data_IF_295107479928
#
_entry.id   IF_295107479928
#
_cell.length_a   1.000
_cell.length_b   1.000
_cell.length_c   1.000
_cell.angle_alpha   90.00
_cell.angle_beta   90.00
_cell.angle_gamma   90.00
#
_symmetry.space_group_name_H-M   'P 1'
#
loop_
_entity.id
_entity.type
_entity.pdbx_description
1 polymer ?
#
# COMPACT_ATOMS: atom_id res chain seq x y z
N UNK A 1 -26.73 -5.72 0.36
CA UNK A 1 -25.97 -5.00 1.27
C UNK A 1 -25.14 -4.62 0.86
N UNK A 2 -24.89 -3.41 1.52
CA UNK A 2 -24.37 -1.99 1.43
C UNK A 2 -22.58 -2.75 1.64
N UNK A 3 -21.97 -1.95 0.52
CA UNK A 3 -20.67 -2.22 0.44
C UNK A 3 -20.15 -0.96 1.53
N UNK A 4 -19.96 -2.17 2.88
CA UNK A 4 -18.67 -0.71 3.23
C UNK A 4 -17.25 -0.21 2.93
N UNK A 5 -17.22 0.72 3.22
CA UNK A 5 -15.95 1.65 2.60
C UNK A 5 -15.12 2.20 3.67
N UNK A 6 -13.60 2.50 3.35
CA UNK A 6 -12.51 2.63 3.94
C UNK A 6 -12.23 3.76 3.59
N UNK A 7 -12.06 4.95 3.52
CA UNK A 7 -11.81 5.96 3.10
C UNK A 7 -10.16 6.67 3.33
N UNK A 8 -9.60 6.44 1.81
CA UNK A 8 -7.66 6.81 1.97
C UNK A 8 -7.31 7.90 2.48
N UNK A 9 -8.60 8.91 2.31
CA UNK A 9 -7.73 10.04 2.98
C UNK A 9 -7.07 10.97 2.02
N UNK A 10 -7.12 10.48 0.49
CA UNK A 10 -6.42 11.26 -0.34
C UNK A 10 -7.50 12.03 -1.21
N UNK A 11 -7.27 13.03 -1.31
CA UNK A 11 -8.11 14.35 -1.73
C UNK A 11 -8.24 13.85 -3.05
N UNK A 12 -9.65 13.81 -3.88
CA UNK A 12 -9.27 13.68 -5.31
C UNK A 12 -9.52 12.17 -5.52
N UNK A 13 -8.94 11.10 -4.39
CA UNK A 13 -9.28 10.15 -4.72
C UNK A 13 -10.46 9.03 -4.64
N UNK A 14 -10.44 9.19 -3.54
CA UNK A 14 -11.84 8.54 -2.53
C UNK A 14 -13.01 8.97 -3.79
N UNK A 15 -13.14 9.82 -4.23
CA UNK A 15 -14.29 9.94 -5.14
C UNK A 15 -14.10 8.98 -6.44
N UNK A 16 -13.19 8.47 -6.70
CA UNK A 16 -13.48 8.10 -8.05
C UNK A 16 -13.24 6.63 -7.53
N UNK A 17 -13.47 5.94 -6.41
CA UNK A 17 -13.60 4.29 -5.98
C UNK A 17 -14.89 4.72 -4.97
N UNK A 18 -15.87 5.83 -5.42
CA UNK A 18 -17.61 5.37 -4.11
C UNK A 18 -17.49 5.73 -2.60
N UNK A 19 -16.06 6.78 -2.30
CA UNK A 19 -15.90 7.03 -0.93
C UNK A 19 -14.76 6.64 -0.61
N UNK A 20 -14.15 5.33 -0.71
CA UNK A 20 -12.65 4.67 -0.47
C UNK A 20 -12.58 3.01 -0.94
N UNK A 21 -11.67 2.71 0.08
CA UNK A 21 -11.63 0.89 -0.44
C UNK A 21 -12.57 -0.28 0.37
N UNK A 22 -12.97 -0.90 -0.52
CA UNK A 22 -13.72 -1.78 0.28
C UNK A 22 -13.23 -2.71 1.29
N UNK A 23 -13.99 -2.11 2.69
CA UNK A 23 -13.45 -2.77 4.04
C UNK A 23 -12.97 -4.41 3.74
N UNK A 24 -11.88 -4.71 4.00
CA UNK A 24 -11.64 -5.50 3.99
C UNK A 24 -10.38 -6.19 2.85
N UNK A 25 -10.48 -5.25 2.19
CA UNK A 25 -9.96 -6.07 0.82
C UNK A 25 -8.71 -5.43 0.84
N UNK A 26 -7.82 -6.11 -0.56
CA UNK A 26 -6.33 -6.10 -0.37
C UNK A 26 -6.25 -5.59 -1.80
N UNK A 27 -5.21 -4.81 -1.73
CA UNK A 27 -4.96 -3.54 -2.98
C UNK A 27 -3.45 -3.40 -2.58
N UNK A 28 -3.22 -3.36 -4.16
CA UNK A 28 -1.42 -3.05 -4.65
C UNK A 28 -1.76 -1.59 -4.42
N UNK A 29 -0.38 -1.01 -4.19
CA UNK A 29 -0.27 0.31 -4.61
C UNK A 29 1.02 0.15 -5.82
N UNK A 30 1.40 0.39 -7.09
CA UNK A 30 2.30 -0.34 -7.98
C UNK A 30 2.68 1.04 -8.66
N UNK A 31 4.15 0.90 -8.71
CA UNK A 31 5.08 1.98 -9.63
C UNK A 31 6.35 1.70 -9.83
N UNK A 32 6.96 2.39 -10.46
CA UNK A 32 8.27 2.71 -10.65
C UNK A 32 9.08 3.27 -9.48
N UNK A 33 10.14 3.41 -8.93
CA UNK A 33 11.16 4.29 -8.15
C UNK A 33 10.46 5.90 -8.61
N UNK A 34 10.37 6.29 -7.24
CA UNK A 34 9.91 7.79 -7.08
C UNK A 34 8.55 7.66 -7.39
N UNK A 35 7.59 7.13 -7.46
CA UNK A 35 6.61 7.38 -8.17
C UNK A 35 5.66 7.92 -6.69
N UNK A 36 6.38 7.45 -5.66
CA UNK A 36 5.76 8.08 -4.44
C UNK A 36 4.66 6.92 -3.40
N UNK A 37 4.77 5.67 -3.46
CA UNK A 37 3.87 4.30 -2.81
C UNK A 37 4.26 4.85 -1.30
N UNK A 38 5.09 4.80 -1.03
CA UNK A 38 5.27 4.89 0.35
C UNK A 38 4.94 6.31 1.15
N UNK A 39 4.71 7.44 0.42
CA UNK A 39 3.91 8.28 0.13
C UNK A 39 2.37 8.35 0.38
N UNK A 40 1.78 7.40 -0.31
CA UNK A 40 0.68 7.39 -0.54
C UNK A 40 0.09 6.28 0.61
N UNK A 41 0.73 5.18 0.72
CA UNK A 41 0.64 4.27 1.85
C UNK A 41 0.47 4.99 3.19
N UNK A 42 1.40 6.28 3.18
CA UNK A 42 1.48 6.42 4.81
C UNK A 42 0.17 7.57 4.72
N UNK A 43 -0.48 8.20 3.58
CA UNK A 43 -1.36 8.81 3.60
C UNK A 43 -2.75 8.28 4.12
N UNK A 44 -2.75 6.92 3.09
CA UNK A 44 -4.02 5.84 3.54
C UNK A 44 -3.75 5.60 5.13
N UNK A 45 -2.98 5.33 6.34
CA UNK A 45 -2.73 4.64 7.56
C UNK A 45 -2.69 5.94 8.62
N UNK A 46 -2.05 7.53 8.12
CA UNK A 46 -1.81 8.59 8.59
C UNK A 46 -3.99 9.11 8.63
N UNK A 47 -4.68 9.00 7.56
CA UNK A 47 -5.98 8.96 7.76
C UNK A 47 -6.94 8.34 8.68
N UNK A 48 -6.24 7.09 8.60
CA UNK A 48 -7.13 6.25 9.77
C UNK A 48 -7.07 6.08 11.07
N UNK A 49 -5.54 6.31 11.52
CA UNK A 49 -4.88 6.87 13.30
C UNK A 49 -6.18 8.57 13.27
N UNK A 50 -6.22 9.46 12.37
CA UNK A 50 -7.01 10.44 12.25
C UNK A 50 -8.51 10.27 12.69
N UNK A 51 -8.43 9.13 12.38
CA UNK A 51 -10.22 8.42 12.59
C UNK A 51 -10.55 7.62 13.71
N UNK A 52 -9.06 7.73 14.47
CA UNK A 52 -9.48 6.49 16.06
C UNK A 52 -9.25 5.28 15.50
N UNK A 53 -8.93 4.76 14.15
CA UNK A 53 -8.46 3.45 13.71
C UNK A 53 -6.75 2.85 13.94
N UNK A 54 -6.77 1.51 14.65
CA UNK A 54 -5.97 1.23 14.65
C UNK A 54 -4.60 0.64 13.80
N UNK A 55 -3.27 0.68 13.56
CA UNK A 55 -2.90 0.60 11.96
C UNK A 55 -1.78 0.13 12.15
N UNK A 56 -0.99 -0.82 11.57
CA UNK A 56 0.07 -1.42 11.01
C UNK A 56 0.71 -1.22 10.24
N UNK A 57 2.40 -0.79 10.03
CA UNK A 57 3.21 -0.43 8.66
C UNK A 57 3.94 -1.60 8.77
N UNK A 58 4.13 -2.24 8.07
CA UNK A 58 5.52 -3.34 7.79
C UNK A 58 6.40 -2.95 6.76
N UNK A 59 7.37 -1.60 6.87
CA UNK A 59 8.32 -1.43 5.82
C UNK A 59 9.59 -2.44 5.85
N UNK A 60 10.18 -2.62 4.17
CA UNK A 60 10.92 -3.47 4.08
C UNK A 60 12.08 -2.61 3.52
N UNK A 61 12.12 -1.37 3.33
CA UNK A 61 12.92 -0.88 2.46
C UNK A 61 13.59 0.60 3.23
N UNK A 62 12.87 0.98 4.18
CA UNK A 62 13.35 2.26 5.19
C UNK A 62 13.30 1.50 6.41
N UNK A 63 14.26 2.41 7.49
CA UNK A 63 13.82 1.89 8.72
C UNK A 63 12.82 3.31 9.31
N UNK A 64 11.95 2.61 10.89
CA UNK A 64 11.48 3.25 10.93
C UNK A 64 10.93 4.73 10.96
N UNK A 65 12.18 5.25 11.79
CA UNK A 65 12.50 6.79 12.06
C UNK A 65 13.00 7.34 10.78
N UNK A 66 13.22 6.60 9.38
CA UNK A 66 12.76 7.58 8.35
C UNK A 66 11.73 7.49 7.90
N UNK A 67 10.76 6.61 7.67
CA UNK A 67 9.57 6.79 7.73
C UNK A 67 8.70 7.96 8.69
N UNK A 68 8.96 7.86 9.83
CA UNK A 68 8.21 8.92 10.41
C UNK A 68 8.75 10.38 10.31
N UNK A 69 10.57 10.72 10.69
CA UNK A 69 11.00 11.49 9.60
C UNK A 69 10.15 12.13 8.41
N UNK A 70 10.46 11.79 7.87
CA UNK A 70 9.68 11.89 6.29
C UNK A 70 8.27 12.29 6.29
N UNK A 71 7.13 11.84 7.23
CA UNK A 71 6.36 11.96 6.88
C UNK A 71 5.69 13.11 7.70
N UNK A 72 6.60 13.41 9.19
CA UNK A 72 6.34 14.42 9.77
C UNK A 72 6.40 16.26 8.72
N UNK A 73 7.37 15.62 7.38
CA UNK A 73 7.28 16.94 6.58
C UNK A 73 5.88 17.61 6.00
N UNK A 74 5.08 16.45 6.09
CA UNK A 74 3.29 16.81 5.41
C UNK A 74 2.59 16.68 6.44
N UNK A 75 3.00 16.67 8.12
CA UNK A 75 1.89 16.79 9.29
C UNK A 75 2.25 15.59 9.61
N UNK A 76 2.38 14.66 9.19
CA UNK A 76 1.84 13.13 9.50
C UNK A 76 2.75 12.77 10.67
N UNK A 77 2.07 13.12 12.38
CA UNK A 77 2.78 13.09 13.22
C UNK A 77 2.67 11.42 13.55
N UNK A 78 3.33 10.59 12.76
CA UNK A 78 3.02 9.19 13.38
C UNK A 78 3.68 8.97 14.42
N UNK A 79 4.20 9.61 15.43
CA UNK A 79 4.98 9.51 16.63
C UNK A 79 4.23 9.83 17.84
N UNK A 80 3.33 10.26 17.35
CA UNK A 80 2.08 10.47 19.12
C UNK A 80 0.83 9.17 18.69
N UNK A 81 1.05 8.64 17.85
CA UNK A 81 0.13 7.46 17.62
C UNK A 81 0.75 6.08 18.22
N UNK A 82 2.14 6.13 17.96
CA UNK A 82 2.96 4.99 18.76
C UNK A 82 3.05 4.90 19.89
N UNK A 83 3.12 6.43 20.83
CA UNK A 83 3.54 6.44 22.26
C UNK A 83 1.89 6.01 22.66
N UNK A 84 0.42 6.01 21.94
CA UNK A 84 -1.03 6.59 21.70
C UNK A 84 -1.27 4.31 21.87
N UNK A 85 -0.25 3.56 21.29
CA UNK A 85 0.13 2.15 21.55
C UNK A 85 -1.56 2.06 20.07
N UNK A 86 -1.58 3.15 19.01
CA UNK A 86 -2.60 3.23 18.15
C UNK A 86 -2.04 2.40 16.35
N UNK A 87 -0.15 2.68 16.72
CA UNK A 87 0.25 2.79 15.83
C UNK A 87 1.63 1.70 16.02
N UNK A 88 2.01 0.59 15.36
CA UNK A 88 2.70 0.05 15.30
C UNK A 88 3.77 -0.04 13.72
N UNK A 89 4.92 0.10 13.58
CA UNK A 89 5.69 -0.03 12.18
C UNK A 89 6.94 -0.95 12.68
N UNK A 90 6.67 -2.10 12.00
CA UNK A 90 7.99 -2.97 11.58
C UNK A 90 8.60 -2.55 10.70
N UNK A 91 10.19 -2.88 10.54
CA UNK A 91 11.42 -2.36 9.81
C UNK A 91 12.09 -3.30 10.18
N UNK A 92 12.25 -4.52 10.29
CA UNK A 92 12.86 -5.67 10.48
C UNK A 92 12.82 -6.73 9.38
N UNK A 93 14.19 -7.04 8.42
CA UNK A 93 13.96 -7.43 7.41
C UNK A 93 13.55 -9.60 7.70
N UNK A 94 12.54 -9.74 7.49
CA UNK A 94 12.38 -11.43 7.68
C UNK A 94 12.90 -12.04 7.42
N UNK A 95 13.52 -13.23 7.62
CA UNK A 95 14.28 -13.77 6.93
C UNK A 95 13.46 -15.67 6.00
N UNK A 96 12.57 -15.64 5.76
CA UNK A 96 11.34 -16.19 5.37
C UNK A 96 10.15 -15.59 4.98
N UNK A 97 9.51 -15.95 3.97
CA UNK A 97 7.81 -15.78 3.94
C UNK A 97 6.82 -15.90 5.48
N UNK A 98 7.29 -17.26 5.93
CA UNK A 98 6.69 -17.64 7.08
C UNK A 98 7.16 -16.17 8.20
N UNK A 99 8.34 -15.54 8.25
CA UNK A 99 8.71 -15.06 9.47
C UNK A 99 7.54 -13.46 9.06
N UNK A 100 7.99 -12.90 7.83
CA UNK A 100 7.17 -11.98 7.16
C UNK A 100 5.57 -12.34 7.88
N UNK A 101 5.20 -13.15 7.71
CA UNK A 101 3.55 -13.43 7.97
C UNK A 101 3.32 -13.72 9.39
N UNK A 102 4.38 -14.41 10.09
CA UNK A 102 4.06 -14.43 11.67
C UNK A 102 4.24 -13.27 12.31
N UNK A 103 5.51 -12.11 11.47
CA UNK A 103 5.36 -10.94 12.39
C UNK A 103 4.52 -9.79 11.73
N UNK A 104 3.51 -9.77 10.45
CA UNK A 104 2.91 -9.51 10.63
C UNK A 104 1.54 -9.29 11.32
N UNK A 105 1.32 -10.47 11.61
CA UNK A 105 -0.24 -11.01 11.78
C UNK A 105 0.32 -10.71 13.58
N UNK A 106 1.00 -11.08 14.12
CA UNK A 106 1.53 -11.16 15.70
C UNK A 106 1.02 -9.55 15.85
N UNK A 107 1.56 -8.35 14.78
CA UNK A 107 1.19 -7.07 15.28
C UNK A 107 -0.25 -6.84 15.32
N UNK A 108 -0.77 -7.27 13.99
CA UNK A 108 -2.07 -6.76 13.51
C UNK A 108 -2.85 -7.15 14.72
N UNK A 109 -3.14 -8.84 15.40
CA UNK A 109 -3.84 -9.11 16.49
C UNK A 109 -3.41 -8.66 17.84
N UNK A 110 -1.86 -7.97 17.84
CA UNK A 110 -2.25 -7.62 19.51
C UNK A 110 -2.47 -6.22 19.37
N UNK A 111 -2.71 -5.65 18.12
CA UNK A 111 -3.31 -3.89 17.84
C UNK A 111 -4.77 -3.86 17.75
N UNK A 112 -5.40 -5.21 17.54
CA UNK A 112 -6.91 -5.16 16.77
C UNK A 112 -7.01 -3.96 15.36
N UNK A 113 -5.46 -4.51 14.53
CA UNK A 113 -5.56 -3.27 13.19
C UNK A 113 -6.87 -3.28 12.40
N UNK A 114 -7.06 -2.01 12.21
CA UNK A 114 -8.23 -1.98 10.90
C UNK A 114 -7.30 -1.98 9.79
N UNK A 115 -6.28 -1.37 9.77
CA UNK A 115 -5.16 -1.10 8.45
C UNK A 115 -3.99 -1.50 8.76
N UNK A 116 -3.23 -2.26 7.01
CA UNK A 116 -2.54 -2.66 7.08
C UNK A 116 -1.73 -2.40 6.05
N UNK A 117 -0.32 -1.92 5.59
CA UNK A 117 0.73 -1.70 4.55
C UNK A 117 1.45 -2.17 4.82
N UNK A 118 2.25 -2.86 3.72
CA UNK A 118 3.43 -3.64 3.43
C UNK A 118 4.29 -2.83 2.37
N UNK A 119 5.13 -2.32 3.22
CA UNK A 119 5.92 -1.69 1.84
C UNK A 119 7.75 -2.07 1.75
N UNK A 120 8.09 -2.82 1.03
CA UNK A 120 7.26 -3.54 -0.15
C UNK A 120 7.13 -5.06 -0.60
N UNK A 121 5.95 -5.76 -0.77
CA UNK A 121 5.85 -6.53 -1.17
C UNK A 121 6.66 -7.18 -1.95
N UNK A 122 7.10 -6.71 -3.25
CA UNK A 122 8.31 -6.63 -3.51
C UNK A 122 9.84 -7.45 -3.41
N UNK A 123 10.19 -6.20 -2.08
CA UNK A 123 11.69 -6.44 -1.33
C UNK A 123 11.10 -7.39 -0.21
N UNK A 124 9.89 -7.77 0.29
CA UNK A 124 9.75 -8.84 0.93
C UNK A 124 10.02 -10.24 0.64
N UNK A 125 9.57 -10.47 -0.85
CA UNK A 125 9.76 -11.31 -1.14
C UNK A 125 11.43 -11.68 -1.89
N UNK A 126 11.83 -10.43 -2.38
CA UNK A 126 13.24 -10.53 -3.01
C UNK A 126 14.30 -11.27 -1.70
N UNK A 127 14.25 -10.45 -0.82
CA UNK A 127 15.12 -10.69 0.23
C UNK A 127 14.87 -12.33 1.08
N UNK A 128 14.37 -12.85 0.63
CA UNK A 128 14.26 -14.28 1.15
C UNK A 128 15.36 -15.20 0.66
N UNK A 129 15.87 -15.67 1.47
CA UNK A 129 17.34 -16.46 1.13
C UNK A 129 16.95 -17.42 0.06
N UNK A 130 15.84 -18.18 -0.18
CA UNK A 130 15.44 -19.35 -0.94
C UNK A 130 14.07 -18.99 -1.63
N UNK A 131 14.59 -18.63 -2.57
CA UNK A 131 13.22 -18.48 -3.79
C UNK A 131 13.23 -19.99 -4.62
N UNK A 132 13.28 -20.64 -4.33
CA UNK A 132 13.64 -22.07 -4.90
C UNK A 132 12.12 -22.74 -5.79
N UNK A 133 10.85 -22.29 -5.46
CA UNK A 133 9.74 -22.16 -6.66
C UNK A 133 9.07 -20.89 -6.94
N UNK A 134 8.56 -20.24 -7.51
CA UNK A 134 7.24 -19.35 -7.83
C UNK A 134 5.90 -19.51 -7.60
N UNK A 135 6.23 -20.90 -7.70
CA UNK A 135 4.22 -21.79 -7.36
C UNK A 135 4.59 -21.56 -6.32
N UNK A 136 5.35 -22.18 -5.15
CA UNK A 136 5.34 -22.11 -4.03
C UNK A 136 4.97 -20.86 -3.45
N UNK A 137 5.86 -19.76 -3.63
CA UNK A 137 5.29 -18.53 -3.40
C UNK A 137 4.16 -17.61 -4.03
N UNK A 138 4.06 -18.11 -5.02
CA UNK A 138 2.59 -17.60 -5.27
C UNK A 138 1.41 -18.23 -4.28
N UNK A 139 1.28 -19.33 -3.92
CA UNK A 139 0.69 -20.43 -2.94
C UNK A 139 0.99 -19.65 -1.02
N UNK A 140 2.27 -18.79 -1.16
CA UNK A 140 2.26 -18.37 -0.06
C UNK A 140 1.98 -16.87 -0.02
N UNK A 141 1.58 -16.04 -0.93
CA UNK A 141 1.38 -14.51 -0.78
C UNK A 141 0.05 -14.99 -0.90
N UNK A 142 -1.02 -15.76 -1.49
CA UNK A 142 -2.29 -16.04 -1.75
C UNK A 142 -2.74 -16.24 -0.46
N UNK A 143 -2.11 -17.14 0.19
CA UNK A 143 -2.24 -17.59 1.75
C UNK A 143 -2.56 -16.51 2.67
N UNK A 144 -1.47 -15.79 2.63
CA UNK A 144 -1.46 -14.61 3.56
C UNK A 144 -2.61 -13.25 2.95
N UNK A 145 -2.83 -12.92 2.05
CA UNK A 145 -3.84 -11.77 1.42
C UNK A 145 -5.70 -12.87 1.68
N UNK A 146 -5.22 -13.93 1.82
CA UNK A 146 -6.66 -14.94 2.07
C UNK A 146 -6.87 -14.79 3.45
N UNK A 147 -5.79 -14.65 4.42
CA UNK A 147 -5.75 -14.61 5.93
C UNK A 147 -6.01 -12.82 6.33
N UNK A 148 -5.40 -12.07 5.79
CA UNK A 148 -5.72 -10.66 5.81
C UNK A 148 -7.00 -10.46 5.50
N UNK A 149 -7.83 -10.77 4.67
CA UNK A 149 -9.14 -11.02 4.52
C UNK A 149 -10.41 -11.46 5.22
N UNK A 150 -9.74 -12.49 5.83
CA UNK A 150 -10.28 -13.27 7.06
C UNK A 150 -10.45 -12.41 8.47
N UNK A 151 -9.29 -11.57 8.56
CA UNK A 151 -9.02 -10.72 9.85
C UNK A 151 -9.84 -9.63 9.52
N UNK A 152 -10.73 -9.23 8.73
CA UNK A 152 -11.38 -7.78 8.00
C UNK A 152 -10.37 -6.45 7.91
N UNK A 153 -8.95 -7.05 7.48
CA UNK A 153 -7.95 -5.47 7.48
C UNK A 153 -7.75 -5.35 6.56
N UNK A 154 -8.28 -3.97 5.95
CA UNK A 154 -8.07 -2.83 4.76
C UNK A 154 -6.42 -2.90 4.70
N UNK A 155 -6.27 -3.69 3.61
CA UNK A 155 -4.23 -3.80 3.13
C UNK A 155 -4.25 -2.85 1.69
N UNK A 156 -2.83 -2.00 1.94
CA UNK A 156 -1.99 -1.95 0.97
C UNK A 156 -0.74 -2.35 0.71
N UNK A 157 -0.58 -3.13 0.03
CA UNK A 157 0.87 -4.02 -0.44
C UNK A 157 1.42 -2.85 -1.33
N UNK A 158 2.38 -2.17 -1.47
CA UNK A 158 3.57 -1.40 -2.17
C UNK A 158 4.13 -2.83 -3.48
N UNK A 159 3.91 -2.80 -4.35
CA UNK A 159 4.57 -3.15 -5.15
C UNK A 159 5.72 -2.25 -6.33
N UNK A 160 6.82 -3.03 -6.34
CA UNK A 160 7.62 -2.67 -7.52
C UNK A 160 7.65 -2.99 -9.00
N UNK A 161 7.33 -1.97 -10.22
CA UNK A 161 7.46 -2.21 -10.96
C UNK A 161 8.66 -2.16 -12.12
N UNK A 162 9.61 -3.54 -12.68
CA UNK A 162 11.08 -3.14 -13.24
C UNK A 162 11.18 -2.29 -14.20
N UNK A 163 12.25 -1.42 -13.72
CA UNK A 163 11.89 -0.55 -15.24
C UNK A 163 12.38 -1.31 -16.35
N UNK A 164 12.75 -2.27 -16.80
CA UNK A 164 12.90 -2.97 -17.92
C UNK A 164 11.43 -3.58 -18.09
N UNK A 165 10.70 -3.72 -17.92
CA UNK A 165 9.34 -4.36 -18.45
C UNK A 165 8.35 -3.15 -17.81
N UNK A 166 8.23 -1.93 -18.53
CA UNK A 166 7.08 -0.56 -18.40
C UNK A 166 5.68 -1.29 -18.19
N UNK A 167 5.06 -2.22 -19.00
CA UNK A 167 4.05 -2.51 -19.39
C UNK A 167 3.69 -3.87 -18.24
N UNK A 168 4.59 -4.29 -17.43
CA UNK A 168 4.45 -5.33 -16.17
C UNK A 168 3.46 -4.63 -14.80
N UNK A 169 2.31 -4.95 -14.16
CA UNK A 169 1.85 -4.51 -13.10
C UNK A 169 2.71 -4.71 -11.80
N UNK A 170 3.09 -5.61 -11.96
CA UNK A 170 4.10 -6.29 -10.53
C UNK A 170 5.34 -6.63 -11.20
N UNK A 171 6.26 -7.27 -10.34
CA UNK A 171 8.00 -8.24 -10.48
C UNK A 171 7.44 -9.50 -10.74
N UNK A 172 6.95 -9.92 -10.33
CA UNK A 172 6.62 -11.46 -10.42
C UNK A 172 5.30 -12.00 -11.35
N UNK A 173 4.34 -11.26 -11.94
CA UNK A 173 3.40 -11.36 -12.53
C UNK A 173 2.35 -12.38 -12.11
N UNK A 174 2.12 -12.29 -10.54
CA UNK A 174 1.14 -12.88 -10.19
C UNK A 174 0.51 -12.10 -8.86
N UNK A 175 0.89 -11.56 -8.31
CA UNK A 175 0.00 -10.52 -7.26
C UNK A 175 -0.73 -9.37 -7.72
N UNK A 176 -1.17 -9.34 -9.10
CA UNK A 176 -2.49 -8.14 -9.25
C UNK A 176 -3.48 -9.66 -9.19
N UNK A 177 -3.35 -10.98 -10.02
CA UNK A 177 -4.61 -11.88 -9.36
C UNK A 177 -4.81 -12.28 -7.73
N UNK A 178 -3.73 -11.85 -6.76
CA UNK A 178 -4.39 -12.05 -5.43
C UNK A 178 -5.05 -10.89 -5.18
N UNK A 179 -4.94 -9.64 -5.56
CA UNK A 179 -5.56 -8.45 -5.30
C UNK A 179 -7.25 -8.19 -5.61
N UNK A 180 -7.79 -7.37 -5.18
CA UNK A 180 -8.92 -6.81 -5.07
C UNK A 180 -8.77 -5.63 -5.90
N UNK A 181 -8.05 -4.66 -5.97
CA UNK A 181 -7.60 -3.69 -5.99
C UNK A 181 -6.39 -3.09 -6.65
N UNK A 182 -6.25 -2.44 -7.77
CA UNK A 182 -4.52 -2.33 -8.43
C UNK A 182 -4.95 -0.54 -8.56
N UNK A 183 -3.79 -0.27 -7.91
CA UNK A 183 -4.06 1.54 -7.90
C UNK A 183 -2.27 1.60 -8.88
N UNK A 184 -2.26 2.09 -9.65
CA UNK A 184 -1.27 2.78 -10.36
C UNK A 184 -0.38 3.66 -10.64
N UNK A 185 0.43 3.92 -9.67
CA UNK A 185 1.23 5.44 -10.03
C UNK A 185 2.36 5.20 -10.86
N UNK A 186 2.41 6.44 -11.44
CA UNK A 186 3.72 6.43 -12.77
C UNK A 186 4.05 7.85 -12.98
N UNK A 187 4.97 8.40 -14.00
CA UNK A 187 5.24 9.62 -14.25
C UNK A 187 4.29 9.54 -15.69
N UNK A 188 4.18 10.66 -16.05
CA UNK A 188 4.01 11.08 -17.19
C UNK A 188 4.90 11.41 -17.96
N UNK A 189 5.20 10.97 -18.82
CA UNK A 189 6.45 11.57 -19.94
C UNK A 189 5.51 12.45 -21.16
N UNK A 190 6.00 13.94 -20.86
CA UNK A 190 5.50 14.46 -21.86
C UNK A 190 6.45 14.54 -22.71
N UNK A 191 6.13 15.38 -24.51
CA UNK A 191 7.21 15.91 -25.35
C UNK A 191 7.85 16.92 -24.38
N UNK A 192 7.51 17.53 -23.84
CA UNK A 192 8.06 18.57 -23.14
C UNK A 192 8.77 18.40 -21.67
N UNK A 193 9.73 18.91 -21.21
CA UNK A 193 10.63 18.63 -19.91
C UNK A 193 9.97 18.40 -18.32
N UNK A 194 8.65 18.45 -18.36
CA UNK A 194 7.88 18.34 -16.95
C UNK A 194 7.74 16.66 -16.88
N UNK A 195 8.09 15.89 -16.42
CA UNK A 195 7.63 14.85 -15.47
C UNK A 195 6.40 14.70 -14.75
N UNK A 196 5.51 15.04 -15.16
CA UNK A 196 3.83 14.80 -14.33
C UNK A 196 3.74 13.57 -13.41
N UNK A 197 3.69 13.32 -12.05
CA UNK A 197 3.07 12.09 -11.40
C UNK A 197 1.61 11.82 -12.27
N UNK A 198 1.35 10.84 -12.03
CA UNK A 198 0.14 9.90 -12.34
C UNK A 198 -0.61 9.05 -11.58
N UNK A 199 -2.07 9.13 -11.40
CA UNK A 199 -2.70 7.60 -10.63
C UNK A 199 -3.49 7.19 -12.04
N UNK A 200 -3.35 5.72 -12.09
CA UNK A 200 -4.92 5.17 -12.71
C UNK A 200 -5.37 4.14 -11.85
N UNK A 201 -6.33 3.56 -11.88
CA UNK A 201 -7.08 2.87 -10.90
C UNK A 201 -7.29 1.37 -12.69
N UNK A 202 -6.20 0.57 -12.48
CA UNK A 202 -6.31 -0.55 -13.46
C UNK A 202 -7.23 -1.84 -13.00
N UNK A 203 -8.18 -1.86 -11.60
CA UNK A 203 -8.88 -2.60 -11.07
C UNK A 203 -9.35 -2.14 -9.57
N UNK A 204 -10.67 -2.79 -9.13
CA UNK A 204 -11.28 -1.99 -8.22
C UNK A 204 -12.40 -2.99 -8.33
N UNK A 205 -12.83 -4.20 -7.61
CA UNK A 205 -13.49 -5.26 -7.39
C UNK A 205 -14.87 -4.49 -6.53
N UNK A 206 -15.66 -4.64 -6.79
CA UNK A 206 -17.32 -4.21 -6.27
C UNK A 206 -17.02 -2.72 -6.25
N UNK A 207 -17.00 -2.21 -7.53
CA UNK A 207 -17.09 -0.50 -7.50
C UNK A 207 -16.59 -0.01 -8.84
N UNK A 208 -17.69 1.29 -9.20
CA UNK A 208 -17.17 1.73 -10.62
C UNK A 208 -16.32 2.63 -9.99
N UNK A 209 -15.06 2.45 -10.67
CA UNK A 209 -14.05 3.03 -10.37
C UNK A 209 -13.72 3.74 -11.93
N UNK A 210 -13.02 5.35 -11.94
CA UNK A 210 -12.34 5.90 -12.72
C UNK A 210 -11.32 5.43 -13.69
N UNK A 211 -11.87 5.38 -14.81
CA UNK A 211 -10.74 4.56 -15.97
C UNK A 211 -9.53 5.67 -16.55
N UNK A 212 -9.77 6.86 -16.53
CA UNK A 212 -8.90 7.74 -16.96
C UNK A 212 -7.24 8.21 -15.94
N UNK A 213 -6.82 8.56 -16.69
CA UNK A 213 -5.33 8.71 -16.48
C UNK A 213 -5.63 10.13 -14.94
N UNK A 214 -5.52 10.48 -14.08
CA UNK A 214 -5.54 10.91 -13.20
C UNK A 214 -4.11 11.88 -12.80
N UNK A 215 -3.85 12.98 -13.05
CA UNK A 215 -2.46 13.52 -12.36
C UNK A 215 -2.64 13.90 -10.88
N UNK A 216 -1.66 13.78 -10.46
CA UNK A 216 -1.39 14.29 -8.54
C UNK A 216 -0.20 14.85 -8.34
N UNK A 217 -0.09 15.82 -7.30
CA UNK A 217 0.45 16.63 -6.90
C UNK A 217 1.02 16.23 -5.11
N UNK A 218 1.92 16.79 -4.52
CA UNK A 218 2.74 16.61 -3.50
C UNK A 218 2.71 18.01 -3.34
N UNK A 219 1.85 17.95 -2.22
CA UNK A 219 1.83 19.01 -1.47
C UNK A 219 2.05 18.62 -0.35
N UNK A 220 2.35 20.32 0.72
CA UNK A 220 2.68 20.43 2.25
C UNK A 220 1.67 18.85 3.24
N UNK A 221 0.79 18.92 2.86
CA UNK A 221 -0.27 18.18 3.07
C UNK A 221 -0.53 16.59 2.63
N UNK A 222 0.81 16.17 1.68
CA UNK A 222 0.61 15.08 1.54
C UNK A 222 0.16 15.12 -0.37
N UNK A 223 -0.56 13.64 -0.62
CA UNK A 223 -0.86 13.57 -1.81
C UNK A 223 -2.25 14.15 -2.35
N UNK A 224 -2.41 14.77 -3.25
CA UNK A 224 -3.66 15.40 -4.03
C UNK A 224 -3.90 14.75 -5.29
N UNK A 225 -5.27 14.54 -5.67
CA UNK A 225 -4.99 13.71 -6.93
C UNK A 225 -6.14 14.49 -7.48
N UNK A 226 -5.56 15.23 -9.12
CA UNK A 226 -6.91 16.15 -9.42
C UNK A 226 -7.67 15.72 -10.43
N UNK A 227 -8.95 14.98 -10.26
CA UNK A 227 -9.70 14.78 -10.74
C UNK A 227 -11.20 15.54 -11.18
#
# INVERSE_FOLDING_TARGET
MDIQRVPTGIPGFDRLIEGGLVKGSINLVVGGTGTCKTTFCSQYLWNGLQMGETSVYMTLEQEAENIISDMARYGFNFQQFIDQNAFIILDEMPSSFKDLEKAAFDAIIKLGAKRFVLDSLTVGIMGLKQIRDMSALRRDVFTFTKRLRGMGVTSLLACEVPENKPKALARFGFEEFVADGIIVLNYLEYATSSKTRSLFIRKMRKTDHGTDLYPFVITKNGIIVKS
#
